data_IF_390901386599
#
_entry.id   IF_390901386599
#
_cell.length_a   1.000
_cell.length_b   1.000
_cell.length_c   1.000
_cell.angle_alpha   90.00
_cell.angle_beta   90.00
_cell.angle_gamma   90.00
#
_symmetry.space_group_name_H-M   'P 1'
#
loop_
_entity.id
_entity.type
_entity.pdbx_description
1 polymer ?
#
# COMPACT_ATOMS: atom_id res chain seq x y z
N UNK A 1 -0.33 14.99 38.39
CA UNK A 1 -0.33 13.54 38.74
C UNK A 1 -1.99 13.41 37.72
N UNK A 2 -1.50 12.79 37.05
CA UNK A 2 -2.25 12.09 35.46
C UNK A 2 -1.51 11.45 34.19
N UNK A 3 -0.80 10.24 34.50
CA UNK A 3 -0.08 9.79 33.70
C UNK A 3 0.27 9.45 31.94
N UNK A 4 1.30 9.48 32.12
CA UNK A 4 1.55 9.67 30.57
C UNK A 4 0.75 8.32 29.89
N UNK A 5 0.20 8.21 29.00
CA UNK A 5 -0.37 6.78 28.30
C UNK A 5 1.22 6.76 27.43
N UNK A 6 1.77 5.64 27.85
CA UNK A 6 2.63 4.89 27.30
C UNK A 6 2.39 4.30 25.30
N UNK A 7 2.86 5.15 24.85
CA UNK A 7 2.54 4.92 23.60
C UNK A 7 3.48 3.90 22.80
N UNK A 8 3.11 2.46 22.42
CA UNK A 8 3.18 1.80 22.82
C UNK A 8 4.56 0.52 21.85
N UNK A 9 4.99 -0.08 22.90
CA UNK A 9 6.77 -0.73 22.02
C UNK A 9 6.37 -1.76 21.17
N UNK A 10 5.63 -1.88 20.31
CA UNK A 10 5.35 -2.18 18.98
C UNK A 10 6.40 -1.88 17.47
N UNK A 11 6.10 -0.92 17.89
CA UNK A 11 6.86 0.48 16.49
C UNK A 11 8.57 -0.23 16.54
N UNK A 12 8.93 -0.84 17.34
CA UNK A 12 10.60 -0.96 17.24
C UNK A 12 11.15 -1.87 16.51
N UNK A 13 9.96 -3.47 15.79
CA UNK A 13 10.23 -4.19 15.64
C UNK A 13 10.51 -4.50 14.08
N UNK A 14 10.12 -4.02 13.00
CA UNK A 14 10.14 -3.39 11.99
C UNK A 14 11.75 -3.22 11.53
N UNK A 15 12.36 -2.55 12.58
CA UNK A 15 13.39 -2.10 11.80
C UNK A 15 15.01 -2.84 11.93
N UNK A 16 14.18 -4.19 12.77
CA UNK A 16 15.70 -4.94 12.40
C UNK A 16 15.49 -6.52 11.02
N UNK A 17 14.79 -5.89 10.38
CA UNK A 17 14.52 -6.98 9.04
C UNK A 17 15.08 -6.38 7.47
N UNK A 18 15.60 -5.28 7.50
CA UNK A 18 16.50 -4.29 6.21
C UNK A 18 17.91 -5.13 6.16
N UNK A 19 17.74 -5.63 4.95
CA UNK A 19 18.94 -6.07 4.54
C UNK A 19 20.05 -4.83 4.29
N UNK A 20 21.59 -4.64 4.73
CA UNK A 20 22.53 -4.58 4.46
C UNK A 20 22.41 -3.50 2.83
N UNK A 21 22.08 -2.35 2.65
CA UNK A 21 22.00 -1.56 1.41
C UNK A 21 20.69 -1.53 1.12
N UNK A 22 19.32 -1.43 1.59
CA UNK A 22 17.89 -1.58 1.38
C UNK A 22 18.08 -0.31 2.00
N UNK A 23 18.60 0.45 2.79
CA UNK A 23 17.87 1.86 4.02
C UNK A 23 18.24 2.63 2.40
N UNK A 24 19.44 2.43 1.96
CA UNK A 24 19.86 3.88 0.40
C UNK A 24 18.23 3.61 -0.48
N UNK A 25 18.05 2.52 -0.63
CA UNK A 25 17.20 2.28 -1.68
C UNK A 25 15.61 2.91 -1.38
N UNK A 26 15.47 2.64 -0.39
CA UNK A 26 13.73 2.90 -0.17
C UNK A 26 13.98 4.58 0.16
N UNK A 27 14.92 5.61 1.30
CA UNK A 27 15.46 6.91 1.20
C UNK A 27 14.90 7.39 -0.44
N UNK A 28 16.13 7.08 -1.17
CA UNK A 28 16.08 7.69 -2.64
C UNK A 28 14.92 7.87 -3.27
N UNK A 29 14.04 6.61 -3.00
CA UNK A 29 12.98 6.62 -3.91
C UNK A 29 11.62 7.08 -3.34
N UNK A 30 11.75 7.78 -2.09
CA UNK A 30 10.41 8.40 -1.34
C UNK A 30 10.85 10.28 -2.04
N UNK A 31 12.53 10.41 -2.20
CA UNK A 31 12.23 11.53 -2.38
C UNK A 31 11.86 12.04 -4.14
N UNK A 32 11.43 10.98 -4.70
CA UNK A 32 10.86 10.99 -6.22
C UNK A 32 9.39 10.79 -6.55
N UNK A 33 9.03 10.74 -4.85
CA UNK A 33 7.45 9.21 -5.02
C UNK A 33 6.96 10.38 -3.66
N UNK A 34 5.52 10.33 -4.47
CA UNK A 34 4.36 11.32 -3.38
C UNK A 34 4.22 9.85 -2.45
N UNK A 35 4.36 10.18 -1.20
CA UNK A 35 4.05 9.43 -0.02
C UNK A 35 2.52 10.18 0.40
N UNK A 36 1.55 8.67 0.08
CA UNK A 36 -0.10 8.88 0.51
C UNK A 36 0.06 8.37 2.15
N UNK A 37 -0.79 8.94 2.72
CA UNK A 37 -0.99 8.31 4.12
C UNK A 37 -1.86 7.68 3.98
N UNK A 38 -1.85 6.48 5.25
CA UNK A 38 -2.84 5.58 5.76
C UNK A 38 -4.18 6.42 6.47
N UNK A 39 -4.86 7.43 5.53
CA UNK A 39 -6.13 7.96 6.23
C UNK A 39 -7.07 7.42 6.67
N UNK A 40 -8.18 7.61 7.43
CA UNK A 40 -9.51 7.42 7.58
C UNK A 40 -10.32 6.84 6.58
N UNK A 41 -10.62 7.65 5.72
CA UNK A 41 -10.78 6.61 4.22
C UNK A 41 -10.48 6.14 3.57
N UNK A 42 -9.05 5.65 3.59
CA UNK A 42 -8.24 4.75 3.12
C UNK A 42 -8.44 2.93 3.92
N UNK A 43 -8.40 3.89 5.52
CA UNK A 43 -8.85 2.36 6.27
C UNK A 43 -10.32 1.91 6.18
N UNK A 44 -11.30 2.76 6.14
CA UNK A 44 -12.94 2.45 5.99
C UNK A 44 -12.83 1.88 4.58
N UNK A 45 -12.06 2.23 3.73
CA UNK A 45 -12.08 1.35 2.35
C UNK A 45 -11.76 0.15 2.39
N UNK A 46 -10.11 -0.09 3.32
CA UNK A 46 -10.08 -1.64 3.86
C UNK A 46 -10.53 -2.32 4.01
N UNK A 47 -11.63 -1.71 5.26
CA UNK A 47 -12.45 -2.49 6.05
C UNK A 47 -13.76 -3.51 4.46
N UNK A 48 -13.87 -2.45 4.06
CA UNK A 48 -15.40 -2.55 3.38
C UNK A 48 -14.49 -3.84 2.28
N UNK A 49 -13.42 -3.51 1.81
CA UNK A 49 -12.68 -5.02 0.82
C UNK A 49 -12.63 -5.91 1.60
N UNK A 50 -11.98 -5.88 2.72
CA UNK A 50 -11.79 -7.00 3.75
C UNK A 50 -13.06 -7.53 4.28
N UNK A 51 -14.38 -7.26 3.89
CA UNK A 51 -15.48 -7.84 4.34
C UNK A 51 -16.17 -8.23 3.18
N UNK A 52 -15.93 -7.87 1.59
CA UNK A 52 -16.22 -8.15 0.66
C UNK A 52 -15.82 -9.59 0.31
N UNK A 53 -14.53 -9.33 0.15
CA UNK A 53 -13.45 -10.37 -0.42
C UNK A 53 -12.31 -10.70 0.31
N UNK A 54 -11.82 -12.01 -0.10
CA UNK A 54 -10.76 -12.70 0.22
C UNK A 54 -9.33 -12.41 0.29
N UNK A 55 -9.32 -11.07 0.28
CA UNK A 55 -7.86 -10.45 0.06
C UNK A 55 -7.16 -10.18 1.64
N UNK A 56 -5.78 -10.48 1.32
CA UNK A 56 -4.82 -10.14 2.35
C UNK A 56 -4.63 -8.69 3.26
N UNK A 57 -4.39 -8.32 4.09
CA UNK A 57 -4.40 -7.04 4.66
C UNK A 57 -3.59 -5.85 3.87
N UNK A 58 -2.32 -6.52 3.77
CA UNK A 58 -1.71 -5.50 2.72
C UNK A 58 -2.33 -5.29 1.70
N UNK A 59 -2.55 -6.07 0.53
CA UNK A 59 -3.18 -6.27 -0.91
C UNK A 59 -5.10 -5.00 -0.29
N UNK A 60 -5.22 -5.21 0.47
CA UNK A 60 -6.44 -4.43 0.58
C UNK A 60 -5.93 -3.08 1.14
N UNK A 61 -5.14 -2.71 1.77
CA UNK A 61 -4.75 -1.79 1.96
C UNK A 61 -4.34 -0.81 0.67
N UNK A 62 -3.53 -1.27 -0.18
CA UNK A 62 -2.80 -1.17 -1.24
C UNK A 62 -3.99 -0.97 -2.35
N UNK A 63 -5.08 -2.11 -2.28
CA UNK A 63 -6.46 -1.81 -3.33
C UNK A 63 -7.33 -0.57 -2.80
N UNK A 64 -7.50 -0.08 -1.59
CA UNK A 64 -8.05 0.84 -0.75
C UNK A 64 -7.68 2.31 -1.21
N UNK A 65 -5.83 2.38 -1.16
CA UNK A 65 -5.62 3.41 -1.21
C UNK A 65 -5.62 3.67 -2.77
N UNK A 66 -5.57 3.02 -4.09
CA UNK A 66 -6.00 3.29 -5.53
C UNK A 66 -7.30 3.79 -5.78
N UNK A 67 -8.59 3.03 -4.91
CA UNK A 67 -9.80 3.41 -5.33
C UNK A 67 -10.06 4.70 -4.59
N UNK A 68 -9.53 4.90 -3.13
CA UNK A 68 -9.63 6.54 -2.95
C UNK A 68 -9.57 7.71 -3.45
N UNK A 69 -8.21 7.54 -3.68
CA UNK A 69 -7.37 8.28 -4.72
C UNK A 69 -7.56 8.30 -6.61
N UNK A 70 -8.57 7.11 -6.74
CA UNK A 70 -8.41 7.35 -8.54
C UNK A 70 -7.38 6.74 -8.81
N UNK A 71 -6.63 6.41 -8.29
CA UNK A 71 -5.11 5.97 -8.96
C UNK A 71 -5.04 5.02 -10.32
N UNK A 72 -4.03 4.50 -10.91
CA UNK A 72 -3.71 3.37 -11.49
C UNK A 72 -2.65 2.39 -10.89
N UNK A 73 -2.89 1.20 -10.46
CA UNK A 73 -1.82 0.41 -9.56
C UNK A 73 -1.11 -0.44 -10.60
N UNK A 74 -0.09 -0.15 -10.79
CA UNK A 74 1.40 -0.98 -11.76
C UNK A 74 1.61 -1.85 -10.52
N UNK A 75 1.29 -2.57 -11.06
CA UNK A 75 2.25 -3.99 -10.28
C UNK A 75 2.38 -5.36 -11.12
N UNK A 76 3.38 -6.12 -10.95
CA UNK A 76 2.98 -7.76 -11.45
C UNK A 76 2.29 -8.62 -11.02
N UNK A 77 1.74 -8.37 -9.85
CA UNK A 77 0.65 -9.23 -8.99
C UNK A 77 -0.73 -9.02 -9.93
N UNK A 78 -1.18 -8.83 -11.30
CA UNK A 78 -2.22 -8.34 -11.84
C UNK A 78 -3.38 -9.68 -10.85
N UNK A 79 -3.24 -10.68 -10.57
CA UNK A 79 -4.46 -11.55 -10.40
C UNK A 79 -4.70 -11.14 -9.11
N UNK A 80 -4.21 -10.75 -8.13
CA UNK A 80 -4.89 -10.50 -6.73
C UNK A 80 -5.55 -9.18 -7.00
N UNK A 81 -5.22 -8.34 -7.65
CA UNK A 81 -5.65 -6.88 -8.08
C UNK A 81 -7.31 -7.06 -8.84
N UNK A 82 -6.81 -7.99 -9.63
CA UNK A 82 -8.04 -8.00 -11.04
C UNK A 82 -9.56 -8.65 -9.81
N UNK A 83 -9.21 -8.76 -9.01
CA UNK A 83 -11.02 -9.45 -8.17
C UNK A 83 -11.29 -8.10 -7.70
N UNK A 84 -10.55 -7.01 -7.47
CA UNK A 84 -11.06 -5.91 -6.78
C UNK A 84 -12.04 -4.80 -7.82
N UNK A 85 -13.35 -4.53 -7.75
CA UNK A 85 -13.69 -3.99 -8.60
C UNK A 85 -13.77 -2.49 -8.63
N UNK A 86 -13.45 -1.59 -9.91
CA UNK A 86 -12.79 -0.11 -10.03
C UNK A 86 -11.15 -0.13 -9.84
N UNK A 87 -10.47 -0.98 -9.98
CA UNK A 87 -9.20 -1.14 -9.40
C UNK A 87 -9.23 -1.10 -11.18
N UNK A 88 -8.23 0.27 -11.59
CA UNK A 88 -7.28 0.05 -13.34
C UNK A 88 -5.63 -0.29 -13.03
N UNK A 89 -5.46 -1.67 -13.10
CA UNK A 89 -4.40 -2.11 -13.23
C UNK A 89 -3.54 -1.88 -14.37
N UNK A 90 -2.34 -1.72 -14.44
CA UNK A 90 -1.58 -1.52 -15.82
C UNK A 90 0.25 -2.88 -15.27
N UNK A 91 0.19 -3.83 -15.67
CA UNK A 91 1.44 -4.36 -15.67
C UNK A 91 2.51 -3.84 -16.40
N UNK A 92 3.70 -3.58 -15.95
CA UNK A 92 4.83 -2.35 -16.47
C UNK A 92 5.69 -3.39 -17.55
N UNK A 93 5.24 -4.66 -17.87
CA UNK A 93 5.78 -5.96 -18.50
C UNK A 93 5.07 -5.97 -19.72
N UNK A 94 3.89 -5.99 -19.80
CA UNK A 94 2.98 -6.12 -20.97
C UNK A 94 3.33 -4.83 -21.79
N UNK A 95 3.87 -4.56 -22.89
CA UNK A 95 3.78 -3.96 -23.92
C UNK A 95 2.93 -3.46 -24.29
N UNK A 96 1.65 -3.62 -24.44
CA UNK A 96 0.33 -3.61 -24.98
C UNK A 96 -0.61 -2.34 -23.83
N UNK A 97 -0.03 -2.06 -22.87
CA UNK A 97 -0.92 -1.13 -21.79
C UNK A 97 0.01 -0.43 -21.41
N UNK A 98 1.74 0.06 -22.09
CA UNK A 98 1.86 1.26 -21.81
C UNK A 98 1.46 2.11 -22.65
N UNK A 99 1.13 3.53 -22.77
CA UNK A 99 1.17 4.85 -23.77
C UNK A 99 2.45 4.71 -24.58
N UNK A 100 1.92 4.73 -25.76
CA UNK A 100 3.31 5.25 -26.75
C UNK A 100 3.89 6.42 -26.60
#
# INVERSE_FOLDING_TARGET
MLAGESFNAETRRVASLQPPGAEKLTQTASERCTVLPLNEFVVARTIQLRQQYRIKLPDAIIGATVLVHGLTLVTRNVRDFQQLPGIKVLDPYDPTQLPA
#
